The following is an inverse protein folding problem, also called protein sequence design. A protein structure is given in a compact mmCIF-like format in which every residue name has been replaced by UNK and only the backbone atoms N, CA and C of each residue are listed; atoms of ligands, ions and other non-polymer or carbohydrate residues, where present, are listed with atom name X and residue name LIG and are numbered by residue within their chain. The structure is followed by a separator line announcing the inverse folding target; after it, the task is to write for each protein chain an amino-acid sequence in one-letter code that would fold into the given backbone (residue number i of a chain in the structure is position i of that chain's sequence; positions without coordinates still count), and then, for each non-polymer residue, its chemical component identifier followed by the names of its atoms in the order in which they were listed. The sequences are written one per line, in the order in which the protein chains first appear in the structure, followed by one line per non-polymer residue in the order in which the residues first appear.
data_IF_209516808668
#
_entry.id   IF_209516808668
#
_cell.length_a   1.000
_cell.length_b   1.000
_cell.length_c   1.000
_cell.angle_alpha   90.00
_cell.angle_beta   90.00
_cell.angle_gamma   90.00
#
_symmetry.space_group_name_H-M   'P 1'
#
loop_
_entity.id
_entity.type
_entity.pdbx_description
1 polymer ?
#
# COMPACT_ATOMS: atom_id res chain seq x y z
N UNK A 1 26.08 -30.21 12.36
CA UNK A 1 26.08 -28.77 13.97
C UNK A 1 25.94 -27.85 13.39
N UNK A 2 24.86 -27.14 13.29
CA UNK A 2 24.81 -26.60 12.40
C UNK A 2 25.51 -24.93 13.10
N UNK A 3 26.07 -24.33 12.11
CA UNK A 3 27.18 -22.86 12.57
C UNK A 3 25.50 -22.08 12.75
N UNK A 4 24.84 -21.51 13.28
CA UNK A 4 24.07 -20.77 13.80
C UNK A 4 24.76 -19.59 14.08
N UNK A 5 25.32 -18.86 13.04
CA UNK A 5 26.03 -17.57 13.41
C UNK A 5 25.37 -16.62 13.89
N UNK A 6 25.33 -15.20 15.26
CA UNK A 6 24.54 -14.68 15.93
C UNK A 6 24.52 -13.65 14.70
N UNK A 7 23.38 -13.37 13.91
CA UNK A 7 23.07 -12.37 13.02
C UNK A 7 22.83 -10.73 14.01
N UNK A 8 23.39 -9.90 13.34
CA UNK A 8 23.78 -8.61 13.82
C UNK A 8 22.08 -7.67 13.39
N UNK A 9 21.25 -6.99 14.40
CA UNK A 9 20.39 -7.00 14.19
C UNK A 9 20.33 -5.72 12.97
N UNK A 10 21.30 -5.44 12.24
CA UNK A 10 21.55 -4.51 11.33
C UNK A 10 21.90 -5.02 10.07
N UNK A 11 22.20 -6.40 10.36
CA UNK A 11 21.93 -7.58 8.73
C UNK A 11 20.89 -7.61 8.44
N UNK A 12 19.94 -7.90 9.88
CA UNK A 12 18.47 -8.46 9.43
C UNK A 12 17.65 -7.00 9.13
N UNK A 13 17.97 -5.46 9.83
CA UNK A 13 16.96 -4.51 9.33
C UNK A 13 17.37 -3.74 8.40
N UNK A 14 18.69 -4.20 7.65
CA UNK A 14 18.93 -3.87 6.17
C UNK A 14 18.16 -4.42 5.14
N UNK A 15 18.33 -5.83 5.45
CA UNK A 15 17.66 -6.88 4.37
C UNK A 15 16.48 -6.68 4.30
N UNK A 16 15.73 -6.58 4.86
CA UNK A 16 14.28 -6.30 5.89
C UNK A 16 14.54 -4.85 4.79
N UNK A 17 14.73 -3.88 5.00
CA UNK A 17 14.78 -2.82 4.57
C UNK A 17 15.01 -2.76 2.84
N UNK A 18 15.31 -3.72 2.61
CA UNK A 18 15.76 -3.78 1.05
C UNK A 18 14.55 -4.45 0.34
N UNK A 19 14.11 -5.16 0.84
CA UNK A 19 12.50 -6.16 0.24
C UNK A 19 11.81 -5.08 0.07
N UNK A 20 11.66 -4.31 0.97
CA UNK A 20 10.13 -3.90 1.43
C UNK A 20 10.38 -2.70 0.00
N UNK A 21 11.39 -2.42 0.44
CA UNK A 21 12.40 -1.16 -0.82
C UNK A 21 12.19 -1.13 -2.51
N UNK A 22 12.37 -3.03 -2.46
CA UNK A 22 11.79 -3.47 -3.82
C UNK A 22 10.44 -3.94 -4.20
N UNK A 23 10.03 -4.01 -3.30
CA UNK A 23 8.70 -4.32 -3.45
C UNK A 23 7.58 -3.22 -3.66
N UNK A 24 8.22 -1.88 -2.93
CA UNK A 24 7.38 -0.49 -3.40
C UNK A 24 8.29 -0.13 -4.76
N UNK A 25 9.19 -0.28 -4.65
CA UNK A 25 10.12 0.88 -6.26
C UNK A 25 9.09 -0.29 -7.80
N UNK A 26 8.66 -1.55 -7.28
CA UNK A 26 8.27 -2.51 -8.40
C UNK A 26 6.50 -2.13 -8.92
N UNK A 27 6.36 -1.90 -7.42
CA UNK A 27 4.83 -1.22 -7.19
C UNK A 27 4.65 0.31 -7.62
N UNK A 28 5.24 0.64 -7.11
CA UNK A 28 4.96 2.67 -7.26
C UNK A 28 4.78 2.72 -8.95
N UNK A 29 5.48 2.44 -9.55
CA UNK A 29 4.84 2.77 -11.01
C UNK A 29 3.31 2.69 -11.71
N UNK A 30 3.12 1.26 -10.86
CA UNK A 30 2.01 0.65 -11.53
C UNK A 30 0.27 1.34 -10.52
N UNK A 31 0.87 1.75 -9.11
CA UNK A 31 -0.04 1.66 -8.29
C UNK A 31 -1.04 2.85 -8.43
N UNK A 32 0.04 4.28 -8.85
CA UNK A 32 -1.12 5.49 -9.34
C UNK A 32 -1.71 5.30 -10.20
N UNK A 33 -1.26 4.78 -11.55
CA UNK A 33 -2.40 4.20 -12.47
C UNK A 33 -3.36 3.78 -12.60
N UNK A 34 -3.10 2.59 -11.63
CA UNK A 34 -4.27 1.76 -11.22
C UNK A 34 -5.48 2.61 -10.07
N UNK A 35 -4.99 3.19 -9.07
CA UNK A 35 -5.57 4.08 -8.00
C UNK A 35 -6.84 5.06 -9.38
N UNK A 36 -6.00 5.60 -10.43
CA UNK A 36 -6.90 6.40 -11.22
C UNK A 36 -7.42 5.83 -11.81
N UNK A 37 -7.36 4.99 -12.02
CA UNK A 37 -8.01 3.90 -13.34
C UNK A 37 -9.14 3.47 -12.22
N UNK A 38 -9.52 3.39 -11.01
CA UNK A 38 -10.38 2.83 -9.66
C UNK A 38 -11.21 4.18 -9.91
N UNK A 39 -10.43 5.12 -9.40
CA UNK A 39 -11.55 6.27 -9.00
C UNK A 39 -12.47 6.98 -10.52
N UNK A 40 -11.73 6.59 -11.46
CA UNK A 40 -13.02 6.47 -12.72
C UNK A 40 -13.67 5.53 -13.01
N UNK A 41 -13.72 4.43 -12.61
CA UNK A 41 -14.69 3.67 -12.70
C UNK A 41 -15.43 3.67 -11.87
N UNK A 42 -15.09 3.89 -10.45
CA UNK A 42 -15.60 4.43 -9.53
C UNK A 42 -17.45 5.61 -9.37
N UNK A 43 -16.67 6.85 -10.49
CA UNK A 43 -17.11 7.76 -10.44
C UNK A 43 -18.17 7.87 -11.75
N UNK A 44 -17.75 6.65 -12.35
CA UNK A 44 -18.43 5.74 -13.77
C UNK A 44 -19.83 5.19 -12.99
N UNK A 45 -19.71 4.93 -12.23
CA UNK A 45 -20.62 4.21 -11.05
C UNK A 45 -21.68 4.77 -10.38
N UNK A 46 -20.66 5.54 -9.67
CA UNK A 46 -22.06 6.90 -9.19
C UNK A 46 -22.47 7.22 -9.82
N UNK A 47 -22.14 8.13 -11.12
CA UNK A 47 -22.63 8.99 -12.12
C UNK A 47 -24.03 8.18 -13.12
N UNK A 48 -23.37 6.88 -13.04
CA UNK A 48 -24.46 5.97 -13.82
C UNK A 48 -25.97 5.49 -12.75
N UNK A 49 -25.20 5.64 -11.40
CA UNK A 49 -25.99 5.24 -10.35
C UNK A 49 -26.95 6.02 -10.01
N UNK A 50 -26.21 7.52 -10.13
CA UNK A 50 -27.17 8.77 -9.51
C UNK A 50 -28.49 9.01 -10.66
N UNK A 51 -27.68 9.08 -12.36
CA UNK A 51 -28.50 8.94 -13.22
C UNK A 51 -29.75 7.97 -13.67
N UNK A 52 -29.54 6.91 -12.97
CA UNK A 52 -30.53 5.80 -13.53
C UNK A 52 -31.10 5.17 -12.31
N UNK A 53 -31.10 6.08 -11.18
CA UNK A 53 -31.39 6.45 -9.34
C UNK A 53 -31.20 5.31 -9.12
N UNK A 54 -29.83 4.03 -9.41
CA UNK A 54 -29.81 2.98 -8.59
C UNK A 54 -28.85 2.74 -7.61
N UNK A 55 -29.48 2.27 -6.64
CA UNK A 55 -28.71 2.22 -4.95
C UNK A 55 -27.58 1.09 -5.23
N UNK A 56 -27.81 0.58 -6.12
CA UNK A 56 -26.76 -0.60 -5.99
C UNK A 56 -25.84 -0.30 -7.02
N UNK A 57 -26.00 0.57 -8.31
CA UNK A 57 -24.71 0.69 -8.49
C UNK A 57 -23.85 2.38 -7.72
N UNK A 58 -24.72 3.49 -7.16
CA UNK A 58 -24.45 3.77 -6.27
C UNK A 58 -23.15 3.58 -4.77
N UNK A 59 -24.36 2.13 -4.74
CA UNK A 59 -22.99 1.84 -3.57
C UNK A 59 -21.71 1.21 -4.06
N UNK A 60 -21.97 0.64 -5.06
CA UNK A 60 -20.35 -0.31 -5.62
C UNK A 60 -19.59 0.78 -6.17
N UNK A 61 -20.09 1.77 -6.53
CA UNK A 61 -19.05 3.20 -7.24
C UNK A 61 -18.58 4.25 -5.41
N UNK A 62 -19.39 4.04 -4.47
CA UNK A 62 -18.93 4.01 -2.95
C UNK A 62 -17.87 3.50 -2.56
N UNK A 63 -18.58 1.94 -2.55
CA UNK A 63 -17.37 0.71 -2.42
C UNK A 63 -16.22 1.17 -3.07
N UNK A 64 -16.02 0.54 -4.13
CA UNK A 64 -14.92 0.75 -5.03
C UNK A 64 -13.74 2.18 -4.61
N UNK A 65 -14.56 3.41 -4.72
CA UNK A 65 -13.63 4.85 -4.36
C UNK A 65 -13.41 4.58 -3.22
N UNK A 66 -13.66 4.16 -2.28
CA UNK A 66 -13.32 4.16 -0.69
C UNK A 66 -12.45 2.96 -0.40
N UNK A 67 -12.35 1.41 -1.15
CA UNK A 67 -11.16 0.66 -1.15
C UNK A 67 -10.07 1.11 -2.05
N UNK A 68 -9.71 1.99 -3.11
CA UNK A 68 -9.17 2.44 -4.29
C UNK A 68 -8.61 3.43 -3.24
N UNK A 69 -9.35 4.54 -2.79
CA UNK A 69 -8.38 5.44 -1.51
C UNK A 69 -8.02 4.66 -0.40
N UNK A 70 -8.45 4.24 0.22
CA UNK A 70 -7.59 2.88 1.54
C UNK A 70 -6.42 2.64 1.03
N UNK A 71 -6.37 1.59 -0.68
CA UNK A 71 -5.51 1.10 -1.02
C UNK A 71 -4.24 2.47 -1.23
N UNK A 72 -4.29 3.73 -1.81
CA UNK A 72 -3.46 4.47 -1.90
C UNK A 72 -2.94 4.60 -0.14
N UNK A 73 -3.81 5.03 0.78
CA UNK A 73 -3.04 5.43 2.05
C UNK A 73 -2.40 4.48 3.06
N UNK A 74 -2.74 3.07 2.53
CA UNK A 74 -1.57 1.71 2.82
C UNK A 74 -0.16 1.83 2.18
N UNK A 75 -0.65 2.26 0.88
CA UNK A 75 0.62 2.04 0.03
C UNK A 75 1.38 3.63 0.76
N UNK A 76 1.46 4.15 0.73
CA UNK A 76 1.84 5.86 1.58
C UNK A 76 2.57 5.85 2.78
N UNK A 77 1.72 4.86 3.54
CA UNK A 77 2.56 4.22 4.90
C UNK A 77 3.53 3.18 5.09
N UNK A 78 3.61 3.00 3.89
CA UNK A 78 5.13 1.46 3.32
C UNK A 78 6.22 2.76 4.03
N UNK A 79 6.63 3.73 3.50
CA UNK A 79 7.98 4.21 3.85
C UNK A 79 8.00 4.39 5.43
N UNK A 80 6.99 5.06 6.27
CA UNK A 80 6.68 5.53 7.43
C UNK A 80 7.08 4.65 8.38
N UNK A 81 6.33 2.38 7.82
CA UNK A 81 6.96 1.91 8.22
C UNK A 81 8.29 1.40 8.19
N UNK A 82 9.07 1.87 7.53
CA UNK A 82 10.76 1.34 7.18
C UNK A 82 11.39 2.47 7.68
N UNK A 83 10.74 3.76 8.55
CA UNK A 83 11.34 4.55 9.03
C UNK A 83 11.33 3.96 10.58
N UNK A 84 9.81 3.57 10.70
CA UNK A 84 10.14 3.41 12.07
C UNK A 84 10.63 1.52 12.65
N UNK A 85 10.99 1.05 11.88
CA UNK A 85 12.14 0.12 11.71
C UNK A 85 13.46 0.37 11.96
N UNK A 86 14.06 1.65 11.06
CA UNK A 86 14.85 2.24 11.21
C UNK A 86 15.25 2.21 12.83
N UNK A 87 13.95 3.43 12.95
CA UNK A 87 14.53 4.03 14.34
C UNK A 87 14.36 3.02 15.53
N UNK A 88 13.53 1.56 15.35
CA UNK A 88 13.95 0.61 16.45
C UNK A 88 15.35 0.34 16.27
N UNK A 89 16.04 -0.14 15.23
CA UNK A 89 16.97 -0.47 14.94
C UNK A 89 18.55 0.36 15.41
N UNK A 90 17.87 1.31 15.37
CA UNK A 90 19.04 2.31 16.33
C UNK A 90 18.73 2.56 17.75
N UNK A 91 17.81 2.23 17.84
CA UNK A 91 17.47 2.14 20.18
C UNK A 91 18.07 0.96 20.24
N UNK A 92 17.94 -0.17 19.84
CA UNK A 92 18.53 -1.39 20.13
C UNK A 92 19.86 -2.23 19.75
N UNK A 93 20.50 -0.83 19.17
CA UNK A 93 22.05 -1.14 19.79
C UNK A 93 22.36 -0.24 21.12
#
# INVERSE_FOLDING_TARGET
MDNIQPVSPDVVSGKLSTVIMTIYNTIAPVIYPLALLGFIVALLFLLIGAIFHSKVLKKMGSVDFVITAAALVLYSLLPTFLGLLKTISNIVK
#
